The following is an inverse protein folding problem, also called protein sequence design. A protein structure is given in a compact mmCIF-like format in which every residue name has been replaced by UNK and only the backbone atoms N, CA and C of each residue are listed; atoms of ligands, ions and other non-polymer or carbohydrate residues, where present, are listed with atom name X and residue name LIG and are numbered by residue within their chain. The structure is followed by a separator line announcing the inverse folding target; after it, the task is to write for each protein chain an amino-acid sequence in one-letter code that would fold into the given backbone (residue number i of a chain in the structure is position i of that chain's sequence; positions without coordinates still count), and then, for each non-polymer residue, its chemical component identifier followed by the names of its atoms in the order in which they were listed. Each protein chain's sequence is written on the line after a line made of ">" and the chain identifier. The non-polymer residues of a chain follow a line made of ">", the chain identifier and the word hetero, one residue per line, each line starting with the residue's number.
data_IF_714780057324
#
_entry.id   IF_714780057324
#
_cell.length_a   1.000
_cell.length_b   1.000
_cell.length_c   1.000
_cell.angle_alpha   90.00
_cell.angle_beta   90.00
_cell.angle_gamma   90.00
#
_symmetry.space_group_name_H-M   'P 1'
#
loop_
_entity.id
_entity.type
_entity.pdbx_description
1 polymer ?
#
# COMPACT_ATOMS: atom_id res chain seq x y z
N UNK A 1 -11.79 -9.21 7.40
CA UNK A 1 -10.11 -9.12 6.21
C UNK A 1 -9.67 -7.66 7.16
N UNK A 2 -8.06 -8.19 7.14
CA UNK A 2 -7.30 -7.36 7.41
C UNK A 2 -6.55 -6.64 6.02
N UNK A 3 -7.13 -5.53 5.29
CA UNK A 3 -6.55 -5.22 4.57
C UNK A 3 -5.05 -4.30 4.07
N UNK A 4 -4.85 -3.70 5.53
CA UNK A 4 -3.26 -2.88 5.86
C UNK A 4 -2.01 -3.96 6.13
N UNK A 5 -2.24 -5.19 6.26
CA UNK A 5 -1.47 -5.84 6.06
C UNK A 5 -0.42 -6.36 4.41
N UNK A 6 0.80 -6.17 4.53
CA UNK A 6 1.85 -6.49 3.38
C UNK A 6 1.33 -7.72 2.61
N UNK A 7 1.04 -8.83 3.62
CA UNK A 7 0.59 -9.94 2.56
C UNK A 7 -0.72 -9.91 1.74
N UNK A 8 -1.80 -9.76 2.59
CA UNK A 8 -2.84 -8.76 1.65
C UNK A 8 -2.86 -8.38 0.69
N UNK A 9 -2.28 -7.38 0.77
CA UNK A 9 -1.50 -6.03 -0.55
C UNK A 9 -1.40 -6.68 -1.68
N UNK A 10 -0.11 -7.81 -1.63
CA UNK A 10 0.90 -8.78 -2.30
C UNK A 10 0.00 -9.95 -3.12
N UNK A 11 -0.93 -10.00 -2.06
CA UNK A 11 -2.33 -11.34 -2.88
C UNK A 11 -2.98 -10.60 -4.18
N UNK A 12 -3.67 -9.24 -3.69
CA UNK A 12 -4.48 -8.98 -4.46
C UNK A 12 -3.56 -8.18 -5.81
N UNK A 13 -2.12 -7.66 -5.29
CA UNK A 13 -1.38 -7.22 -7.11
C UNK A 13 -1.43 -8.82 -7.40
N UNK A 14 -0.60 -9.83 -6.80
CA UNK A 14 -0.97 -11.17 -7.76
C UNK A 14 -2.04 -11.69 -8.71
N UNK A 15 -3.13 -11.20 -8.47
CA UNK A 15 -4.30 -11.21 -9.22
C UNK A 15 -5.04 -10.00 -9.80
N UNK A 16 -4.09 -9.25 -10.31
CA UNK A 16 -4.33 -7.96 -11.46
C UNK A 16 -5.48 -7.29 -10.36
N UNK A 17 -5.76 -6.95 -9.26
CA UNK A 17 -6.63 -6.58 -8.59
C UNK A 17 -6.49 -5.32 -7.27
N UNK A 18 -5.20 -4.99 -7.53
CA UNK A 18 -4.73 -3.80 -6.65
C UNK A 18 -5.15 -2.56 -6.70
N UNK A 19 -6.07 -2.15 -7.48
CA UNK A 19 -7.14 -0.87 -7.82
C UNK A 19 -8.06 -1.49 -6.71
N UNK A 20 -8.59 -2.44 -6.59
CA UNK A 20 -9.89 -3.18 -5.94
C UNK A 20 -9.12 -3.31 -4.15
N UNK A 21 -7.90 -3.62 -4.21
CA UNK A 21 -7.18 -3.44 -2.63
C UNK A 21 -6.77 -1.98 -2.17
N UNK A 22 -6.60 -1.28 -2.88
CA UNK A 22 -6.59 -0.20 -2.60
C UNK A 22 -7.91 0.72 -2.07
N UNK A 23 -8.82 0.31 -2.69
CA UNK A 23 -10.56 0.92 -2.32
C UNK A 23 -10.62 0.16 -1.12
N UNK A 24 -10.61 -1.07 -0.56
CA UNK A 24 -10.48 -1.61 0.45
C UNK A 24 -10.14 -1.16 1.85
N UNK A 25 -9.03 -0.89 1.15
CA UNK A 25 -7.90 -0.48 2.41
C UNK A 25 -8.20 0.77 2.63
N UNK A 26 -7.96 1.59 2.29
CA UNK A 26 -8.78 3.36 2.13
C UNK A 26 -9.90 3.32 2.61
N UNK A 27 -10.70 2.56 2.24
CA UNK A 27 -12.30 2.98 3.30
C UNK A 27 -12.75 2.06 4.37
N UNK A 28 -11.58 1.10 5.37
CA UNK A 28 -11.38 0.39 5.91
C UNK A 28 -9.70 0.96 7.06
N UNK A 29 -8.69 0.03 7.05
CA UNK A 29 -7.93 0.06 7.93
C UNK A 29 -7.13 1.56 7.67
N UNK A 30 -7.44 1.48 6.17
CA UNK A 30 -6.53 3.27 6.22
C UNK A 30 -7.49 4.31 6.09
N UNK A 31 -8.63 4.23 6.33
CA UNK A 31 -9.62 5.40 7.07
C UNK A 31 -9.46 6.86 6.10
N UNK A 32 -8.90 6.97 5.07
CA UNK A 32 -8.53 7.58 3.95
C UNK A 32 -10.07 7.53 2.92
N UNK A 33 -11.26 8.02 3.33
CA UNK A 33 -12.29 7.86 2.19
C UNK A 33 -12.29 9.12 1.22
N UNK A 34 -11.94 10.03 1.45
CA UNK A 34 -11.65 10.86 0.71
C UNK A 34 -10.53 11.00 -0.68
N UNK A 35 -9.39 10.09 0.08
CA UNK A 35 -8.22 9.78 -1.20
C UNK A 35 -8.89 8.61 -2.26
N UNK A 36 -9.89 8.02 -1.14
CA UNK A 36 -10.57 6.59 -1.98
C UNK A 36 -11.34 7.26 -2.82
N UNK A 37 -12.27 8.15 -2.77
CA UNK A 37 -13.01 8.91 -3.54
C UNK A 37 -12.44 9.53 -4.79
N UNK A 38 -11.52 10.33 -4.28
CA UNK A 38 -10.41 11.10 -5.39
C UNK A 38 -9.51 10.50 -6.26
N UNK A 39 -9.38 9.13 -5.83
CA UNK A 39 -8.63 7.92 -6.74
C UNK A 39 -9.58 7.61 -7.77
N UNK A 40 -10.90 7.42 -7.63
CA UNK A 40 -11.71 7.37 -8.90
C UNK A 40 -12.34 8.49 -9.76
N UNK A 41 -12.03 9.71 -9.79
CA UNK A 41 -12.13 10.54 -10.82
C UNK A 41 -11.63 10.86 -11.84
N UNK A 42 -10.04 10.01 -11.63
CA UNK A 42 -9.28 9.55 -13.02
C UNK A 42 -8.86 8.28 -13.17
N UNK A 43 -8.73 8.39 -14.81
CA UNK A 43 -8.20 6.35 -14.81
C UNK A 43 -6.80 6.40 -14.00
N UNK A 44 -6.03 5.25 -13.33
CA UNK A 44 -5.27 5.08 -12.85
C UNK A 44 -4.57 3.89 -13.39
N UNK A 45 -2.60 3.91 -13.17
CA UNK A 45 -2.57 2.15 -13.65
C UNK A 45 -1.25 2.24 -12.38
N UNK A 46 -1.34 1.53 -11.71
CA UNK A 46 -0.66 1.03 -10.27
C UNK A 46 0.02 0.01 -11.07
N UNK A 47 1.30 0.07 -10.29
CA UNK A 47 2.08 -1.05 -10.27
C UNK A 47 1.60 -1.65 -8.22
N UNK A 48 1.74 -3.10 -8.49
CA UNK A 48 1.92 -3.42 -7.38
C UNK A 48 3.26 -3.33 -5.90
N UNK A 49 3.21 -4.08 -5.16
CA UNK A 49 3.53 -3.90 -3.93
C UNK A 49 5.24 -3.77 -4.01
N UNK A 50 6.36 -3.10 -4.03
CA UNK A 50 7.58 -3.76 -3.97
C UNK A 50 8.46 -3.77 -2.64
N UNK A 51 8.57 -5.04 -2.79
CA UNK A 51 9.69 -5.14 -1.38
C UNK A 51 11.37 -4.27 -1.53
N UNK A 52 11.46 -3.37 -0.91
CA UNK A 52 12.88 -3.49 -1.22
C UNK A 52 13.86 -3.23 -0.01
N UNK A 53 14.99 -3.06 0.25
CA UNK A 53 15.96 -3.10 1.13
C UNK A 53 15.72 -1.12 1.65
N UNK A 54 16.08 -1.35 2.70
CA UNK A 54 16.01 0.08 3.43
C UNK A 54 17.37 1.00 3.21
N UNK A 55 18.31 0.46 3.35
CA UNK A 55 19.43 0.29 3.27
C UNK A 55 19.84 1.57 1.80
N UNK A 56 19.22 1.03 0.83
CA UNK A 56 19.08 0.87 -0.77
C UNK A 56 18.55 2.69 -0.62
N UNK A 57 18.03 3.26 0.62
CA UNK A 57 17.06 4.78 0.43
C UNK A 57 18.22 5.50 1.24
N UNK A 58 19.56 5.29 2.05
CA UNK A 58 20.51 6.11 2.88
C UNK A 58 20.01 6.41 4.16
N UNK A 59 19.02 5.32 4.36
CA UNK A 59 18.63 5.89 5.67
C UNK A 59 19.62 5.23 6.86
N UNK A 60 20.59 5.85 7.47
CA UNK A 60 20.92 5.41 8.38
C UNK A 60 20.07 4.85 9.46
N UNK A 61 19.78 3.69 9.66
CA UNK A 61 19.52 3.52 11.29
C UNK A 61 20.39 4.00 12.38
N UNK A 62 19.61 5.00 13.17
CA UNK A 62 20.37 5.18 14.47
C UNK A 62 19.93 4.51 14.81
N UNK A 63 20.38 3.07 15.07
CA UNK A 63 20.74 2.25 16.67
C UNK A 63 21.32 2.86 17.68
N UNK A 64 19.84 3.32 18.14
CA UNK A 64 19.91 3.38 19.54
C UNK A 64 20.12 2.46 20.34
N UNK A 65 21.57 2.71 20.84
CA UNK A 65 22.58 1.39 21.56
C UNK A 65 21.79 2.21 22.95
N UNK A 66 21.13 0.68 23.79
CA UNK A 66 20.89 1.17 24.90
C UNK A 66 21.58 0.50 25.72
#
# INVERSE_FOLDING_TARGET
>A
MIYGSTQCAIEYAQRDAIDEWIQLFLRNDGDNVALADGLLEKKRYYIGPVVADISEFGIEEELHRI
#
